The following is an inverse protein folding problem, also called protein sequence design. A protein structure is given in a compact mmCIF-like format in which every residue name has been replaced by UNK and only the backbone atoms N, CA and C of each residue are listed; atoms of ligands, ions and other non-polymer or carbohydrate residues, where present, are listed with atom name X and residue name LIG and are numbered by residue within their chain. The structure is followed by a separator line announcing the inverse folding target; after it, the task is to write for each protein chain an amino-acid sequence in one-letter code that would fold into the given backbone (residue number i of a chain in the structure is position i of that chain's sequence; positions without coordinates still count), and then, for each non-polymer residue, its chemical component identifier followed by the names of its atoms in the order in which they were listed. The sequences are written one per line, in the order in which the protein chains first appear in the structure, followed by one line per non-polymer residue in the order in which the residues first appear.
data_IF_574735605600
#
_entry.id   IF_574735605600
#
_cell.length_a   1.000
_cell.length_b   1.000
_cell.length_c   1.000
_cell.angle_alpha   90.00
_cell.angle_beta   90.00
_cell.angle_gamma   90.00
#
_symmetry.space_group_name_H-M   'P 1'
#
loop_
_entity.id
_entity.type
_entity.pdbx_description
1 polymer ?
#
# COMPACT_ATOMS: atom_id res chain seq x y z
N UNK A 1 -0.77 13.35 6.25
CA UNK A 1 -2.13 12.54 6.27
C UNK A 1 -2.28 11.56 7.49
N UNK A 2 -3.56 10.57 7.14
CA UNK A 2 -3.57 9.28 8.63
C UNK A 2 -3.05 8.25 7.60
N UNK A 3 -1.65 8.00 9.20
CA UNK A 3 -0.82 6.47 7.85
C UNK A 3 -1.64 5.31 8.90
N UNK A 4 -2.49 5.59 9.94
CA UNK A 4 -2.52 4.09 10.66
C UNK A 4 -4.36 4.04 10.41
N UNK A 5 -5.08 3.09 10.44
CA UNK A 5 -6.45 2.59 9.81
C UNK A 5 -6.57 1.70 10.76
N UNK A 6 -7.55 1.92 11.66
CA UNK A 6 -8.68 0.70 12.67
C UNK A 6 -9.42 0.34 11.37
N UNK A 7 -10.52 0.92 10.58
CA UNK A 7 -11.14 0.21 10.01
C UNK A 7 -10.59 -0.49 8.41
N UNK A 8 -10.45 -1.92 8.43
CA UNK A 8 -10.22 -2.95 7.32
C UNK A 8 -10.63 -2.00 6.01
N UNK A 9 -12.11 -1.56 5.75
CA UNK A 9 -12.34 -0.93 4.35
C UNK A 9 -11.82 0.37 4.36
N UNK A 10 -11.30 1.12 5.18
CA UNK A 10 -11.03 2.50 5.13
C UNK A 10 -9.68 2.27 4.62
N UNK A 11 -8.83 1.63 5.35
CA UNK A 11 -7.34 1.10 4.61
C UNK A 11 -7.74 0.47 3.09
N UNK A 12 -8.26 -0.38 2.83
CA UNK A 12 -8.64 -0.83 1.66
C UNK A 12 -9.00 0.21 0.69
N UNK A 13 -10.15 0.90 1.20
CA UNK A 13 -10.30 2.66 -0.01
C UNK A 13 -9.36 3.40 0.32
N UNK A 14 -8.52 3.71 1.20
CA UNK A 14 -7.26 4.31 1.17
C UNK A 14 -6.48 3.94 0.16
N UNK A 15 -5.99 2.84 -0.17
CA UNK A 15 -4.67 1.95 -0.74
C UNK A 15 -5.19 2.13 -1.98
N UNK A 16 -6.11 1.77 -2.56
CA UNK A 16 -7.12 2.05 -3.64
C UNK A 16 -6.99 3.34 -4.36
N UNK A 17 -7.25 4.50 -3.95
CA UNK A 17 -7.48 5.41 -4.05
C UNK A 17 -5.79 6.73 -4.20
N UNK A 18 -5.34 5.90 -3.89
CA UNK A 18 -3.47 6.19 -3.98
C UNK A 18 -3.04 5.78 -4.48
N UNK A 19 -3.41 4.43 -5.62
CA UNK A 19 -2.75 4.09 -6.87
C UNK A 19 -3.55 4.22 -7.84
N UNK A 20 -4.97 4.46 -7.56
CA UNK A 20 -6.10 5.13 -8.54
C UNK A 20 -5.05 6.23 -9.00
N UNK A 21 -4.86 7.18 -8.03
CA UNK A 21 -4.89 8.80 -8.30
C UNK A 21 -2.96 8.73 -8.84
N UNK A 22 -2.36 7.52 -8.73
CA UNK A 22 -0.69 7.57 -9.36
C UNK A 22 -0.75 7.01 -10.84
N UNK A 23 -2.32 6.16 -11.27
CA UNK A 23 -2.00 5.53 -12.63
C UNK A 23 -3.06 6.73 -13.47
N UNK A 24 -3.83 7.60 -12.63
CA UNK A 24 -4.75 8.67 -13.26
C UNK A 24 -3.16 9.92 -13.77
N UNK A 25 -2.52 9.26 -13.33
CA UNK A 25 -1.09 10.51 -13.42
C UNK A 25 -1.27 12.19 -12.32
N UNK A 26 -1.73 11.46 -11.45
CA UNK A 26 -2.00 13.07 -10.27
C UNK A 26 -1.31 12.68 -9.37
N UNK A 27 -0.46 11.59 -9.28
CA UNK A 27 0.30 11.61 -8.02
C UNK A 27 1.85 11.17 -8.35
N UNK A 28 3.00 11.53 -8.27
CA UNK A 28 4.04 10.85 -8.52
C UNK A 28 4.53 9.62 -7.94
N UNK A 29 5.38 8.85 -8.74
CA UNK A 29 6.05 7.19 -7.80
C UNK A 29 6.33 7.71 -6.65
N UNK A 30 7.75 8.63 -6.69
CA UNK A 30 8.22 9.40 -5.27
C UNK A 30 6.90 9.54 -4.27
N UNK A 31 5.89 10.04 -4.34
CA UNK A 31 4.94 10.68 -3.27
C UNK A 31 4.26 8.96 -3.14
N UNK A 32 3.37 8.49 -4.06
CA UNK A 32 3.06 7.48 -3.53
C UNK A 32 3.55 6.20 -3.05
N UNK A 33 5.25 6.17 -3.52
CA UNK A 33 5.73 4.98 -2.50
C UNK A 33 6.29 5.84 -1.13
N UNK A 34 6.86 6.74 -0.59
CA UNK A 34 6.56 7.85 0.62
C UNK A 34 4.92 7.56 1.61
N UNK A 35 4.22 7.59 0.90
CA UNK A 35 2.73 7.79 1.41
C UNK A 35 2.63 6.29 1.44
N UNK A 36 2.81 5.18 0.66
CA UNK A 36 2.18 3.61 0.95
C UNK A 36 3.48 3.13 1.56
N UNK A 37 4.55 3.58 1.73
CA UNK A 37 5.79 2.59 2.74
C UNK A 37 5.00 3.09 4.14
N UNK A 38 4.58 5.11 4.47
CA UNK A 38 3.89 5.24 5.69
C UNK A 38 3.01 4.05 6.17
N UNK A 39 1.81 3.23 5.26
CA UNK A 39 0.97 2.73 5.74
C UNK A 39 1.18 2.01 6.11
N UNK A 40 2.37 0.93 5.47
CA UNK A 40 2.66 -0.03 5.58
C UNK A 40 3.46 0.11 6.79
N UNK A 41 3.96 0.63 7.12
CA UNK A 41 4.83 0.77 8.85
C UNK A 41 3.84 0.73 10.07
N UNK A 42 2.83 2.18 9.65
CA UNK A 42 1.71 2.28 10.33
C UNK A 42 0.55 0.98 10.95
N UNK A 43 0.62 0.50 9.69
CA UNK A 43 -0.54 -0.82 10.18
C UNK A 43 0.53 -2.45 10.00
N UNK A 44 1.72 -2.84 9.46
CA UNK A 44 2.50 -4.10 9.79
C UNK A 44 1.83 -4.93 8.67
N UNK A 45 1.41 -6.19 9.22
CA UNK A 45 0.74 -7.31 9.19
C UNK A 45 -0.44 -7.56 8.51
N UNK A 46 -1.14 -5.94 8.49
CA UNK A 46 -2.01 -5.99 7.90
C UNK A 46 -2.32 -5.46 6.72
N UNK A 47 -0.96 -4.70 6.07
CA UNK A 47 -0.95 -4.52 4.40
C UNK A 47 0.22 -5.48 4.21
N UNK A 48 1.18 -5.99 4.60
CA UNK A 48 1.89 -6.41 3.78
C UNK A 48 2.62 -7.68 5.09
N UNK A 49 2.48 -8.81 5.09
CA UNK A 49 3.09 -9.61 6.01
C UNK A 49 4.37 -10.74 5.20
N UNK A 50 4.94 -10.82 5.87
CA UNK A 50 5.97 -12.44 5.00
C UNK A 50 6.19 -12.67 3.90
N UNK A 51 6.27 -10.90 3.17
CA UNK A 51 6.97 -10.98 1.68
C UNK A 51 5.07 -11.31 1.15
N UNK A 52 4.09 -11.12 1.59
CA UNK A 52 2.80 -11.35 1.00
C UNK A 52 1.56 -9.83 1.48
N UNK A 53 0.98 -9.67 0.66
CA UNK A 53 -0.29 -8.80 0.60
C UNK A 53 -1.37 -9.60 1.46
N UNK A 54 -1.90 -9.94 2.83
CA UNK A 54 -3.09 -10.79 2.81
C UNK A 54 -3.79 -10.98 1.66
N UNK A 55 -4.75 -11.88 1.83
CA UNK A 55 -5.15 -12.12 0.44
C UNK A 55 -6.87 -11.29 0.71
N UNK A 56 -7.39 -10.72 1.84
CA UNK A 56 -8.75 -10.12 1.76
C UNK A 56 -7.93 -8.78 1.19
N UNK A 57 -6.93 -8.30 1.29
CA UNK A 57 -6.73 -7.00 1.09
C UNK A 57 -6.17 -6.89 -0.48
N UNK A 58 -5.99 -7.79 -0.85
CA UNK A 58 -5.31 -7.98 -2.31
C UNK A 58 -6.41 -8.24 -3.35
N UNK A 59 -7.70 -9.15 -3.05
CA UNK A 59 -8.62 -9.17 -3.63
C UNK A 59 -9.67 -7.81 -3.45
N UNK A 60 -9.44 -7.35 -2.95
CA UNK A 60 -10.21 -5.85 -2.25
C UNK A 60 -10.11 -4.73 -3.51
N UNK A 61 -8.59 -5.09 -3.59
CA UNK A 61 -7.83 -4.17 -4.46
C UNK A 61 -7.15 -4.29 -6.21
N UNK A 62 -7.49 -5.85 -6.42
CA UNK A 62 -7.34 -6.21 -7.51
C UNK A 62 -5.75 -6.83 -7.63
N UNK A 63 -5.37 -7.04 -8.90
CA UNK A 63 -4.02 -7.18 -9.80
C UNK A 63 -3.30 -5.77 -9.20
N UNK A 64 -3.36 -5.36 -10.18
CA UNK A 64 -2.53 -4.14 -10.53
C UNK A 64 -2.45 -3.43 -9.20
N UNK A 65 -3.11 -2.77 -8.59
CA UNK A 65 -2.52 -2.13 -7.66
C UNK A 65 -2.19 -2.97 -6.38
N UNK A 66 -2.28 -4.01 -6.59
CA UNK A 66 -1.35 -5.43 -5.51
C UNK A 66 -0.29 -5.37 -5.68
N UNK A 67 0.50 -4.94 -7.06
CA UNK A 67 1.47 -5.62 -7.79
C UNK A 67 2.43 -4.16 -7.73
N UNK A 68 2.02 -3.17 -7.54
CA UNK A 68 2.40 -1.83 -7.31
C UNK A 68 2.44 -1.72 -5.82
N UNK A 69 1.82 -2.14 -4.80
CA UNK A 69 2.00 -1.75 -3.21
C UNK A 69 2.98 -2.84 -2.82
N UNK A 70 3.07 -4.27 -3.47
CA UNK A 70 4.26 -5.41 -2.85
C UNK A 70 5.80 -4.65 -3.73
N UNK A 71 5.59 -4.05 -5.11
CA UNK A 71 7.09 -3.51 -4.91
C UNK A 71 7.39 -2.32 -4.32
N UNK A 72 6.29 -1.52 -4.00
CA UNK A 72 6.73 -0.73 -2.75
C UNK A 72 7.04 -1.19 -1.61
N UNK A 73 6.17 -2.10 -1.16
CA UNK A 73 6.85 -3.03 0.25
C UNK A 73 7.73 -3.88 0.10
N UNK A 74 8.69 -4.25 -1.07
CA UNK A 74 10.08 -5.02 -1.68
C UNK A 74 10.66 -3.73 -1.53
N UNK A 75 10.70 -2.61 -2.21
CA UNK A 75 11.63 -1.48 -1.78
C UNK A 75 11.90 -0.98 -0.18
N UNK A 76 10.86 -0.77 0.33
CA UNK A 76 11.00 -0.09 1.96
C UNK A 76 11.44 -0.88 2.71
N UNK A 77 11.82 -2.77 2.32
CA UNK A 77 11.86 -3.63 3.29
C UNK A 77 13.52 -3.77 2.60
N UNK A 78 13.90 -3.09 1.66
CA UNK A 78 15.59 -3.35 1.38
C UNK A 78 16.50 -2.01 2.06
N UNK A 79 15.63 -1.11 2.57
CA UNK A 79 16.01 -0.02 3.06
C UNK A 79 15.79 -0.31 4.31
N UNK A 80 15.13 -1.21 5.06
CA UNK A 80 15.34 -1.52 6.63
C UNK A 80 16.68 -2.88 6.91
N UNK A 81 17.13 -3.58 6.17
CA UNK A 81 17.90 -4.42 6.12
C UNK A 81 19.54 -4.42 6.08
#
# INVERSE_FOLDING_TARGET
MRASYKNPKELESKLRDLVDTYLEGLLDYEELEQTVAAIINANGDRVYKNGFIPTRLSTALGYERTDIIAKIAETTKQLNM
#
